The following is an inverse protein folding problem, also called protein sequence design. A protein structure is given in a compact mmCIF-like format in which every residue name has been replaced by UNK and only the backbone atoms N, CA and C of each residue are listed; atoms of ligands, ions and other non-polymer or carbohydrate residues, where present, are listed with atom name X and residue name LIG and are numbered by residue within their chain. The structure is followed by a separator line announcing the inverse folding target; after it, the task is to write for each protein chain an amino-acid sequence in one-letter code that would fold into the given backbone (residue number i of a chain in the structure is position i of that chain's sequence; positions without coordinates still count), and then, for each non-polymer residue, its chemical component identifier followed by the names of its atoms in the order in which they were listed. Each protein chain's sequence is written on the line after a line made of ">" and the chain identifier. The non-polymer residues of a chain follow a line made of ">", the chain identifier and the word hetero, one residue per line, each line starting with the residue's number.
data_IF_818502751224
#
_entry.id   IF_818502751224
#
_cell.length_a   1.000
_cell.length_b   1.000
_cell.length_c   1.000
_cell.angle_alpha   90.00
_cell.angle_beta   90.00
_cell.angle_gamma   90.00
#
_symmetry.space_group_name_H-M   'P 1'
#
loop_
_entity.id
_entity.type
_entity.pdbx_description
1 polymer ?
#
# COMPACT_ATOMS: atom_id res chain seq x y z
N UNK A 1 -17.38 11.39 -3.45
CA UNK A 1 -16.75 10.22 -2.64
C UNK A 1 -17.70 9.35 -2.81
N UNK A 2 -18.99 8.57 -2.65
CA UNK A 2 -19.85 7.45 -2.78
C UNK A 2 -19.28 7.49 -4.59
N UNK A 3 -19.96 8.07 -5.26
CA UNK A 3 -20.00 7.74 -6.68
C UNK A 3 -18.45 7.92 -7.35
N UNK A 4 -17.70 8.27 -6.82
CA UNK A 4 -16.09 8.20 -7.45
C UNK A 4 -15.50 6.75 -7.42
N UNK A 5 -16.06 6.41 -5.82
CA UNK A 5 -15.43 4.63 -5.48
C UNK A 5 -16.29 3.76 -6.22
N UNK A 6 -17.54 3.82 -6.74
CA UNK A 6 -18.54 3.56 -7.66
C UNK A 6 -18.07 2.81 -8.75
N UNK A 7 -17.69 4.26 -9.31
CA UNK A 7 -16.68 4.14 -10.77
C UNK A 7 -15.19 3.42 -10.82
N UNK A 8 -14.47 4.04 -9.75
CA UNK A 8 -13.29 3.12 -9.93
C UNK A 8 -13.18 2.25 -9.51
N UNK A 9 -13.62 1.35 -8.95
CA UNK A 9 -13.88 0.35 -8.53
C UNK A 9 -14.99 -0.79 -9.19
N UNK A 10 -15.41 -0.25 -10.49
CA UNK A 10 -16.47 -0.48 -11.44
C UNK A 10 -16.13 -1.88 -11.98
N UNK A 11 -16.53 -2.97 -12.14
CA UNK A 11 -16.06 -4.40 -12.60
C UNK A 11 -14.74 -4.70 -11.87
N UNK A 12 -14.24 -3.97 -10.93
CA UNK A 12 -13.24 -4.66 -9.99
C UNK A 12 -13.59 -6.10 -9.45
N UNK A 13 -12.88 -7.00 -9.66
CA UNK A 13 -12.93 -8.49 -9.12
C UNK A 13 -12.64 -8.28 -7.09
N UNK A 14 -13.17 -7.71 -6.18
CA UNK A 14 -12.70 -7.47 -5.00
C UNK A 14 -13.09 -8.71 -4.24
N UNK A 15 -13.65 -9.75 -5.11
CA UNK A 15 -13.74 -10.89 -4.62
C UNK A 15 -13.29 -12.00 -4.86
N UNK A 16 -12.19 -11.74 -5.50
CA UNK A 16 -11.21 -13.03 -5.94
C UNK A 16 -9.64 -12.36 -5.77
N UNK A 17 -8.71 -13.44 -5.01
CA UNK A 17 -7.66 -13.36 -4.83
C UNK A 17 -6.57 -13.15 -5.57
N UNK A 18 -5.90 -12.22 -5.81
CA UNK A 18 -4.64 -12.23 -6.52
C UNK A 18 -3.57 -13.56 -6.93
N UNK A 19 -3.28 -14.24 -7.92
CA UNK A 19 -2.98 -15.19 -8.05
C UNK A 19 -1.42 -15.46 -7.93
N UNK A 20 -1.03 -15.07 -6.97
CA UNK A 20 0.22 -14.55 -5.65
C UNK A 20 1.06 -16.47 -5.57
N UNK A 21 2.19 -16.43 -6.26
CA UNK A 21 2.74 -17.83 -6.28
C UNK A 21 3.36 -18.43 -4.52
N UNK A 22 2.14 -18.74 -3.69
CA UNK A 22 1.72 -18.84 -2.46
C UNK A 22 2.51 -20.50 -2.33
N UNK A 23 3.29 -20.61 -1.14
CA UNK A 23 4.49 -22.07 -1.32
C UNK A 23 2.79 -22.88 -1.13
N UNK A 24 1.56 -22.81 -0.77
CA UNK A 24 0.18 -23.63 -0.20
C UNK A 24 -0.42 -22.67 -0.94
N UNK A 25 -1.15 -23.60 -1.47
CA UNK A 25 -2.76 -23.14 -1.81
C UNK A 25 -3.79 -23.07 -1.18
N UNK A 26 -4.08 -21.41 -0.92
CA UNK A 26 -5.00 -21.08 0.36
C UNK A 26 -6.67 -22.09 0.15
N UNK A 27 -7.27 -23.20 0.99
CA UNK A 27 -8.46 -23.38 1.25
C UNK A 27 -9.37 -22.87 1.49
N UNK A 28 -10.45 -22.48 0.81
CA UNK A 28 -11.65 -21.49 0.66
C UNK A 28 -12.15 -22.00 2.41
N UNK A 29 -11.91 -22.38 2.96
CA UNK A 29 -12.55 -22.68 4.71
C UNK A 29 -11.35 -22.00 5.77
N UNK A 30 -10.18 -21.93 5.37
CA UNK A 30 -9.17 -21.49 5.91
C UNK A 30 -9.66 -20.13 6.54
N UNK A 31 -9.37 -19.51 7.70
CA UNK A 31 -9.58 -18.26 8.30
C UNK A 31 -8.00 -17.90 8.46
N UNK A 32 -8.41 -16.68 8.31
CA UNK A 32 -6.66 -15.58 8.32
C UNK A 32 -6.00 -15.80 9.91
N UNK A 33 -5.42 -16.53 9.73
CA UNK A 33 -4.18 -16.64 10.87
C UNK A 33 -3.21 -16.01 11.81
N UNK A 34 -3.43 -14.29 11.38
CA UNK A 34 -2.50 -13.54 11.32
C UNK A 34 -1.25 -13.34 11.69
N UNK A 35 -0.82 -15.01 11.72
CA UNK A 35 0.57 -15.39 11.29
C UNK A 35 1.43 -14.93 10.36
N UNK A 36 2.70 -13.96 10.38
CA UNK A 36 3.20 -13.57 9.14
C UNK A 36 4.62 -13.59 9.96
N UNK A 37 5.56 -13.07 9.16
CA UNK A 37 7.13 -12.52 9.19
C UNK A 37 7.07 -11.43 8.25
N UNK A 38 8.83 -10.90 8.62
CA UNK A 38 9.01 -9.82 7.32
C UNK A 38 10.36 -10.02 7.35
N UNK A 39 10.78 -9.59 5.70
CA UNK A 39 11.88 -9.27 5.32
C UNK A 39 12.14 -8.16 4.95
N UNK A 40 13.63 -7.60 5.02
CA UNK A 40 13.83 -6.64 4.60
C UNK A 40 15.08 -6.56 3.60
N UNK A 41 15.29 -6.03 2.69
CA UNK A 41 16.56 -5.60 1.80
C UNK A 41 16.82 -4.58 1.97
N UNK A 42 18.56 -4.24 1.63
CA UNK A 42 19.21 -2.87 1.61
C UNK A 42 19.12 -3.17 0.01
N UNK A 43 19.06 -1.91 -0.80
CA UNK A 43 18.69 -1.76 -2.27
C UNK A 43 20.54 -0.89 -2.40
N UNK A 44 21.10 -0.84 -1.12
CA UNK A 44 22.54 -0.08 -1.29
C UNK A 44 22.50 1.56 -1.83
N UNK A 45 23.60 2.19 -1.81
CA UNK A 45 23.35 3.76 -2.00
C UNK A 45 23.92 3.71 -3.56
N UNK A 46 23.67 3.21 -4.27
CA UNK A 46 23.72 3.28 -5.82
C UNK A 46 22.89 3.29 -6.77
N UNK A 47 22.26 2.15 -6.21
CA UNK A 47 20.78 1.82 -6.62
C UNK A 47 19.62 2.79 -6.74
N UNK A 48 19.96 3.25 -5.02
CA UNK A 48 18.69 4.34 -4.49
C UNK A 48 19.35 5.74 -5.40
N UNK A 49 20.69 5.93 -5.54
CA UNK A 49 20.73 7.13 -6.18
C UNK A 49 20.29 7.01 -7.70
N UNK A 50 20.43 6.22 -8.59
CA UNK A 50 19.94 5.66 -9.85
C UNK A 50 18.42 5.78 -9.44
N UNK A 51 17.85 5.28 -8.91
CA UNK A 51 16.12 5.09 -8.61
C UNK A 51 15.81 7.04 -8.47
N UNK A 52 16.43 7.56 -7.40
CA UNK A 52 16.19 8.90 -7.15
C UNK A 52 16.48 9.92 -8.75
N UNK A 53 17.42 9.65 -9.11
CA UNK A 53 17.54 10.59 -10.77
C UNK A 53 16.87 10.06 -11.39
N UNK A 54 16.53 9.10 -11.60
CA UNK A 54 15.18 8.33 -12.61
C UNK A 54 14.08 9.13 -12.64
N UNK A 55 13.44 9.26 -11.66
CA UNK A 55 12.54 9.79 -10.73
C UNK A 55 12.36 11.56 -11.02
N UNK A 56 13.54 12.09 -10.94
CA UNK A 56 13.36 13.21 -10.95
C UNK A 56 13.62 13.54 -12.37
N UNK A 57 14.48 12.63 -13.32
CA UNK A 57 15.01 12.97 -15.05
C UNK A 57 13.08 12.95 -15.40
N UNK A 58 11.86 12.25 -14.65
CA UNK A 58 11.07 12.40 -15.99
C UNK A 58 9.84 12.90 -14.90
N UNK A 59 10.24 13.74 -14.02
CA UNK A 59 9.00 14.54 -13.20
C UNK A 59 8.26 13.63 -12.29
N UNK A 60 8.65 12.44 -11.77
CA UNK A 60 7.86 11.71 -11.22
C UNK A 60 8.28 11.64 -9.67
N UNK A 61 7.54 11.96 -8.77
CA UNK A 61 8.05 12.25 -7.52
C UNK A 61 8.33 10.55 -6.91
N UNK A 62 9.35 10.19 -5.86
CA UNK A 62 9.91 8.84 -5.75
C UNK A 62 8.90 7.93 -5.21
N UNK A 63 7.87 8.40 -4.24
CA UNK A 63 7.01 7.27 -3.70
C UNK A 63 5.90 6.59 -5.19
N UNK A 64 5.43 7.45 -6.18
CA UNK A 64 4.91 7.23 -7.04
C UNK A 64 5.76 5.75 -7.96
N UNK A 65 6.94 6.58 -8.37
CA UNK A 65 8.24 5.27 -9.18
C UNK A 65 7.83 4.23 -8.45
N UNK A 66 8.48 4.23 -7.17
CA UNK A 66 8.49 2.76 -6.17
C UNK A 66 6.77 2.13 -6.68
N UNK A 67 5.96 2.63 -6.46
CA UNK A 67 4.44 2.29 -6.26
C UNK A 67 4.74 1.75 -7.95
N UNK A 68 4.86 2.43 -8.60
CA UNK A 68 4.39 1.96 -10.43
C UNK A 68 5.66 0.52 -10.65
N UNK A 69 6.57 0.90 -9.40
CA UNK A 69 7.76 -0.70 -9.70
C UNK A 69 6.90 -1.47 -9.15
N UNK A 70 6.43 -1.35 -7.72
CA UNK A 70 5.49 -2.58 -7.32
C UNK A 70 4.56 -3.28 -8.10
N UNK A 71 3.46 -2.39 -8.77
CA UNK A 71 2.49 -3.02 -9.59
C UNK A 71 3.07 -3.50 -10.55
N UNK A 72 4.58 -3.33 -11.52
CA UNK A 72 4.52 -4.07 -12.42
C UNK A 72 5.44 -5.22 -12.00
N UNK A 73 5.93 -5.66 -10.42
CA UNK A 73 6.50 -7.11 -9.63
C UNK A 73 5.24 -7.44 -9.75
N UNK A 74 3.97 -6.80 -9.32
CA UNK A 74 2.74 -7.62 -9.19
C UNK A 74 2.52 -8.41 -10.42
N UNK A 75 2.40 -7.59 -11.27
CA UNK A 75 1.85 -8.06 -12.62
C UNK A 75 2.65 -9.55 -13.34
N UNK A 76 4.38 -9.12 -13.17
CA UNK A 76 5.15 -10.05 -13.20
C UNK A 76 5.23 -11.50 -12.39
N UNK A 77 4.71 -11.48 -11.34
CA UNK A 77 4.14 -12.28 -10.27
C UNK A 77 3.30 -13.07 -10.39
N UNK A 78 2.26 -12.03 -10.78
CA UNK A 78 0.73 -12.54 -11.03
C UNK A 78 0.62 -13.14 -13.09
N UNK A 79 1.51 -13.66 -13.49
CA UNK A 79 1.75 -14.15 -15.01
C UNK A 79 0.91 -13.15 -15.67
N UNK A 80 0.95 -11.67 -15.50
CA UNK A 80 0.38 -11.05 -16.69
C UNK A 80 -0.79 -10.43 -16.13
N UNK A 81 -1.24 -10.85 -14.71
CA UNK A 81 -2.55 -10.14 -14.60
C UNK A 81 -2.30 -8.59 -14.56
N UNK A 82 -3.31 -7.79 -15.21
CA UNK A 82 -3.74 -6.65 -15.68
C UNK A 82 -4.24 -5.44 -14.62
N UNK A 83 -5.29 -6.50 -14.16
CA UNK A 83 -6.35 -5.37 -13.37
C UNK A 83 -5.91 -6.02 -11.90
N UNK A 84 -5.26 -5.07 -11.36
CA UNK A 84 -4.60 -4.83 -9.74
C UNK A 84 -4.78 -3.74 -9.16
N UNK A 85 -5.26 -4.66 -8.10
CA UNK A 85 -5.97 -3.88 -6.61
C UNK A 85 -5.66 -3.90 -5.45
N UNK A 86 -4.58 -3.05 -4.90
CA UNK A 86 -4.09 -3.00 -3.73
C UNK A 86 -4.12 -2.49 -2.72
N UNK A 87 -4.35 -2.23 -1.30
CA UNK A 87 -4.33 -1.24 -0.32
C UNK A 87 -3.09 -0.42 -0.44
N UNK A 88 -3.62 1.04 -0.07
CA UNK A 88 -2.76 2.11 0.09
C UNK A 88 -3.11 2.73 1.70
N UNK A 89 -2.20 2.75 2.94
CA UNK A 89 -2.98 3.88 3.97
C UNK A 89 -2.93 5.22 3.66
N UNK A 90 -3.75 5.71 4.12
CA UNK A 90 -4.15 7.13 4.54
C UNK A 90 -3.49 7.70 5.74
N UNK A 91 -3.23 8.85 5.91
CA UNK A 91 -2.78 9.18 7.43
C UNK A 91 -3.58 9.53 7.93
N UNK A 92 -5.25 9.13 7.55
CA UNK A 92 -6.46 10.01 7.86
C UNK A 92 -6.61 11.11 8.66
N UNK A 93 -5.41 12.26 8.64
CA UNK A 93 -5.47 13.34 9.78
C UNK A 93 -5.79 14.25 8.46
N UNK A 94 -6.81 14.73 8.30
CA UNK A 94 -7.65 15.42 6.51
C UNK A 94 -7.71 16.73 7.45
N UNK A 95 -7.43 17.27 8.81
CA UNK A 95 -7.77 18.28 9.58
C UNK A 95 -6.22 18.97 10.55
N UNK A 96 -6.14 20.30 10.38
CA UNK A 96 -4.68 20.39 11.01
C UNK A 96 -5.13 19.45 12.39
N UNK A 97 -6.22 20.03 12.98
CA UNK A 97 -6.62 19.45 14.33
C UNK A 97 -6.59 18.24 15.23
N UNK A 98 -6.37 17.22 13.90
CA UNK A 98 -5.89 16.38 14.40
C UNK A 98 -4.78 15.90 14.64
N UNK A 99 -3.73 16.43 13.53
CA UNK A 99 -2.73 16.17 14.18
C UNK A 99 -1.99 16.04 15.45
N UNK A 100 -2.07 16.77 16.10
CA UNK A 100 -1.49 16.71 17.94
C UNK A 100 -2.46 15.40 18.59
N UNK A 101 -3.89 14.94 18.14
CA UNK A 101 -4.38 13.52 18.99
C UNK A 101 -4.04 12.36 19.07
N UNK A 102 -3.79 11.91 19.73
CA UNK A 102 -3.25 10.53 19.82
C UNK A 102 -4.86 9.54 19.52
N UNK A 103 -5.08 9.00 18.65
CA UNK A 103 -6.20 8.34 17.65
C UNK A 103 -5.57 6.91 16.85
N UNK A 104 -6.56 6.12 16.34
CA UNK A 104 -6.74 5.35 15.50
C UNK A 104 -7.04 6.63 14.07
N UNK A 105 -6.23 6.98 13.01
CA UNK A 105 -6.93 8.34 12.45
C UNK A 105 -6.45 7.51 10.61
N UNK A 106 -5.20 6.48 9.99
CA UNK A 106 -5.19 5.28 9.39
C UNK A 106 -6.30 4.61 8.81
N UNK A 107 -6.58 5.45 7.54
CA UNK A 107 -7.45 4.73 6.80
C UNK A 107 -6.63 4.36 4.94
N UNK A 108 -7.13 3.01 5.03
CA UNK A 108 -6.92 2.24 3.91
C UNK A 108 -7.60 2.51 3.32
N UNK A 109 -7.31 2.19 1.92
CA UNK A 109 -8.50 2.85 0.94
C UNK A 109 -7.53 1.50 -0.42
N UNK A 110 -8.51 1.37 -1.34
CA UNK A 110 -8.26 0.27 -2.65
C UNK A 110 -7.48 1.25 -3.46
N UNK A 111 -6.59 0.90 -4.39
CA UNK A 111 -6.17 1.38 -5.49
C UNK A 111 -5.87 0.49 -6.39
N UNK A 112 -6.67 0.56 -7.36
CA UNK A 112 -7.03 -0.11 -8.52
C UNK A 112 -6.21 0.06 -9.60
N UNK A 113 -5.64 -0.18 -10.45
CA UNK A 113 -4.53 0.07 -11.58
C UNK A 113 -4.76 -1.00 -12.89
N UNK A 114 -5.21 -0.52 -13.83
CA UNK A 114 -5.25 -1.29 -14.76
C UNK A 114 -3.58 -1.13 -15.69
N UNK A 115 -2.73 -2.24 -15.95
CA UNK A 115 -2.19 -1.99 -16.58
C UNK A 115 -1.71 -2.72 -18.03
N UNK A 116 -1.50 -1.77 -18.87
CA UNK A 116 -1.64 -2.22 -20.40
C UNK A 116 0.57 -2.64 -20.52
N UNK A 117 0.34 -3.82 -20.98
CA UNK A 117 1.84 -4.12 -21.48
C UNK A 117 2.69 -3.71 -22.15
N UNK A 118 1.55 -2.78 -23.24
CA UNK A 118 2.46 -1.74 -24.48
C UNK A 118 3.12 -0.96 -23.94
N UNK A 119 2.23 -0.50 -22.68
CA UNK A 119 3.39 1.09 -22.25
C UNK A 119 4.48 0.80 -22.18
N UNK A 120 5.36 1.88 -22.04
CA UNK A 120 6.79 2.02 -21.22
C UNK A 120 6.44 2.13 -19.93
N UNK A 121 7.55 2.06 -19.41
CA UNK A 121 7.80 1.99 -17.45
C UNK A 121 7.06 3.40 -17.08
N UNK A 122 7.96 4.55 -17.76
CA UNK A 122 7.70 5.67 -17.33
C UNK A 122 6.05 6.44 -18.14
N UNK A 123 5.42 5.87 -18.91
CA UNK A 123 3.69 5.70 -18.90
C UNK A 123 3.24 5.10 -17.95
N UNK A 124 3.52 4.13 -17.72
CA UNK A 124 2.62 3.46 -16.41
C UNK A 124 3.04 3.74 -15.31
N UNK A 125 3.93 4.62 -14.49
CA UNK A 125 4.43 5.45 -13.60
C UNK A 125 3.52 6.71 -13.57
N UNK A 126 3.53 7.53 -14.85
CA UNK A 126 2.87 8.70 -14.66
C UNK A 126 1.08 8.27 -15.11
N UNK A 127 0.68 7.54 -15.27
CA UNK A 127 -0.63 6.92 -14.76
C UNK A 127 -0.82 6.19 -13.03
N UNK A 128 -0.03 5.66 -12.76
CA UNK A 128 0.06 5.33 -11.57
C UNK A 128 -0.06 6.82 -10.31
N UNK A 129 0.80 7.54 -10.73
CA UNK A 129 0.53 8.80 -10.09
C UNK A 129 -0.58 9.64 -10.35
N UNK A 130 -1.15 9.75 -11.17
CA UNK A 130 -2.15 10.58 -11.74
C UNK A 130 -3.68 9.78 -11.23
N UNK A 131 -3.27 8.57 -11.06
CA UNK A 131 -4.60 7.08 -10.45
C UNK A 131 -4.30 7.76 -8.52
N UNK A 132 -3.54 7.15 -8.37
CA UNK A 132 -2.92 7.87 -6.79
C UNK A 132 -3.32 9.33 -6.37
N UNK A 133 -3.27 10.44 -7.22
CA UNK A 133 -3.37 11.27 -6.75
C UNK A 133 -4.87 11.93 -6.71
N UNK A 134 -5.87 10.89 -7.69
CA UNK A 134 -7.33 11.25 -7.87
C UNK A 134 -7.78 10.41 -6.46
N UNK A 135 -7.23 9.25 -6.53
CA UNK A 135 -8.07 8.28 -4.91
C UNK A 135 -7.54 9.04 -3.78
N UNK A 136 -6.58 9.60 -3.69
CA UNK A 136 -5.96 10.33 -2.48
C UNK A 136 -6.92 11.75 -2.20
N UNK A 137 -7.75 12.67 -3.05
CA UNK A 137 -8.70 13.40 -2.74
C UNK A 137 -9.70 12.35 -2.25
N UNK A 138 -10.28 11.74 -2.42
CA UNK A 138 -11.36 10.75 -1.65
C UNK A 138 -10.65 10.19 -0.53
N UNK A 139 -9.62 9.96 0.04
CA UNK A 139 -9.00 9.02 0.91
C UNK A 139 -9.85 9.04 2.58
N UNK A 140 -10.48 9.72 2.30
CA UNK A 140 -11.39 10.35 3.66
C UNK A 140 -12.39 9.20 4.03
N UNK A 141 -12.77 8.31 2.92
CA UNK A 141 -13.82 8.10 2.67
C UNK A 141 -13.76 6.57 3.13
N UNK A 142 -14.31 6.37 4.31
CA UNK A 142 -13.94 4.99 5.18
C UNK A 142 -14.15 3.49 4.03
N UNK A 143 -13.14 2.72 4.54
CA UNK A 143 -12.78 1.75 3.76
C UNK A 143 -14.51 0.45 4.09
N UNK A 144 -14.51 0.47 5.37
CA UNK A 144 -16.38 -0.10 5.29
C UNK A 144 -17.30 0.63 4.53
N UNK A 145 -17.30 1.73 3.91
CA UNK A 145 -17.70 2.53 2.98
C UNK A 145 -18.15 1.87 2.06
N UNK A 146 -17.05 1.86 1.62
CA UNK A 146 -16.29 1.36 -0.36
C UNK A 146 -17.13 0.02 -0.19
N UNK A 147 -16.47 -0.76 0.42
CA UNK A 147 -16.99 -2.31 0.37
C UNK A 147 -18.50 -2.23 0.67
N UNK A 148 -19.21 -1.88 1.21
CA UNK A 148 -20.42 -1.81 1.91
C UNK A 148 -21.54 -1.79 0.19
N UNK A 149 -20.89 -0.47 -0.89
CA UNK A 149 -21.29 -0.50 -2.26
C UNK A 149 -20.94 -1.72 -2.88
N UNK A 150 -20.63 -2.51 -2.59
CA UNK A 150 -19.99 -4.05 -3.60
C UNK A 150 -20.90 -4.81 -2.51
N UNK A 151 -21.85 -4.81 -2.30
CA UNK A 151 -22.74 -5.77 -1.31
C UNK A 151 -22.57 -7.09 -1.63
N UNK A 152 -22.30 -7.98 -2.97
CA UNK A 152 -22.67 -9.04 -3.46
C UNK A 152 -21.07 -9.88 -2.58
N UNK A 153 -20.65 -9.39 -2.07
CA UNK A 153 -18.93 -9.66 -1.41
C UNK A 153 -19.21 -10.13 0.17
N UNK A 154 -19.77 -11.38 0.40
CA UNK A 154 -19.96 -11.93 1.59
C UNK A 154 -18.86 -12.51 2.15
N UNK A 155 -17.55 -11.69 1.52
CA UNK A 155 -15.91 -11.88 2.09
C UNK A 155 -15.30 -11.16 1.31
N UNK A 156 -15.30 -9.91 1.73
CA UNK A 156 -14.45 -9.19 0.96
C UNK A 156 -12.51 -9.71 1.13
N UNK A 157 -12.19 -10.04 -0.24
CA UNK A 157 -10.80 -10.95 -0.09
C UNK A 157 -9.93 -9.54 -0.07
N UNK A 158 -9.63 -9.12 1.37
CA UNK A 158 -8.98 -8.01 1.76
C UNK A 158 -7.66 -7.93 1.19
N UNK A 159 -7.35 -6.67 0.36
CA UNK A 159 -6.40 -6.58 -0.54
C UNK A 159 -4.96 -7.31 -0.12
N UNK A 160 -5.34 -8.01 -0.84
CA UNK A 160 -3.90 -9.42 -0.86
C UNK A 160 -2.87 -8.79 -0.27
N UNK A 161 -2.63 -7.55 -1.12
CA UNK A 161 -1.57 -6.98 -0.47
C UNK A 161 -1.41 -5.22 -0.48
N UNK A 162 -0.79 -4.66 0.42
CA UNK A 162 -0.46 -3.55 0.36
C UNK A 162 0.63 -2.77 0.27
N UNK A 163 0.56 -1.43 -0.24
CA UNK A 163 1.91 -0.68 -0.31
C UNK A 163 2.14 0.66 0.53
N UNK A 164 2.86 0.69 0.73
CA UNK A 164 3.54 1.95 1.77
C UNK A 164 4.95 2.62 1.66
N UNK A 165 4.93 3.83 1.23
CA UNK A 165 6.18 4.41 1.17
C UNK A 165 6.66 5.43 2.20
N UNK A 166 7.66 5.27 2.65
CA UNK A 166 8.14 6.18 3.90
C UNK A 166 9.29 6.40 3.64
N UNK A 167 9.18 8.37 3.23
CA UNK A 167 10.28 8.99 3.27
C UNK A 167 11.01 9.40 4.96
N UNK A 168 11.78 8.77 5.25
CA UNK A 168 12.26 9.42 6.97
C UNK A 168 13.61 10.53 5.99
N UNK A 169 13.36 11.69 6.12
CA UNK A 169 14.69 12.82 6.31
C UNK A 169 15.48 12.43 7.18
N UNK A 170 16.27 12.51 6.58
CA UNK A 170 18.11 12.30 8.03
C UNK A 170 18.57 13.10 8.84
N UNK A 171 17.04 13.97 9.01
CA UNK A 171 17.44 15.08 9.72
C UNK A 171 16.85 15.64 10.75
N UNK A 172 15.54 14.25 11.64
CA UNK A 172 14.79 14.75 12.25
C UNK A 172 15.42 14.19 13.79
N UNK A 173 16.03 14.81 14.58
CA UNK A 173 16.35 14.18 15.39
C UNK A 173 15.33 14.17 16.68
N UNK A 174 13.92 13.77 15.86
CA UNK A 174 12.56 13.30 16.17
C UNK A 174 11.89 12.14 16.48
N UNK A 175 12.96 11.05 15.75
CA UNK A 175 12.78 9.60 16.20
C UNK A 175 12.82 9.43 17.72
N UNK A 176 13.28 10.01 18.43
CA UNK A 176 13.30 9.84 19.59
C UNK A 176 12.11 10.06 20.59
N UNK A 177 11.14 9.75 20.98
CA UNK A 177 10.20 9.81 21.73
C UNK A 177 10.77 9.91 23.32
N UNK A 178 10.98 11.04 24.14
CA UNK A 178 10.81 10.94 25.26
C UNK A 178 9.62 10.19 26.40
N UNK A 179 9.65 9.35 27.20
CA UNK A 179 8.29 9.26 27.85
C UNK A 179 8.96 9.10 29.87
N UNK A 180 8.83 10.00 30.36
CA UNK A 180 9.75 9.84 31.72
C UNK A 180 11.02 10.00 31.16
N UNK A 181 12.05 8.77 31.91
CA UNK A 181 13.39 9.18 32.03
C UNK A 181 13.55 7.83 31.04
N UNK A 182 12.54 7.09 29.69
CA UNK A 182 12.57 6.21 28.73
C UNK A 182 12.87 7.13 27.69
N UNK A 183 13.80 6.46 26.78
CA UNK A 183 13.66 6.74 25.22
C UNK A 183 13.61 5.67 24.74
N UNK A 184 12.83 6.17 23.51
CA UNK A 184 12.25 5.23 22.50
C UNK A 184 12.40 5.91 21.02
N UNK A 185 13.30 4.89 20.31
CA UNK A 185 13.73 5.49 19.15
C UNK A 185 12.58 4.72 18.01
N UNK A 186 11.87 5.98 17.18
CA UNK A 186 11.20 5.23 16.05
C UNK A 186 12.67 4.84 15.14
N UNK A 187 12.47 3.11 15.06
CA UNK A 187 13.25 2.38 14.28
C UNK A 187 11.76 2.40 13.08
N UNK A 188 11.84 2.32 11.59
CA UNK A 188 11.43 1.86 10.65
C UNK A 188 10.59 0.17 10.88
N UNK A 189 9.55 0.75 10.99
CA UNK A 189 8.97 -0.95 11.78
C UNK A 189 9.39 -2.25 11.31
N UNK A 190 10.07 -2.82 12.13
CA UNK A 190 10.22 -4.41 11.68
C UNK A 190 9.31 -4.75 12.74
N UNK A 191 7.99 -5.24 12.24
CA UNK A 191 6.61 -5.99 12.86
C UNK A 191 7.76 -7.57 12.99
N UNK A 192 7.89 -7.82 13.47
CA UNK A 192 8.71 -8.82 14.35
C UNK A 192 7.38 -9.43 14.68
N UNK A 193 6.30 -10.42 14.19
CA UNK A 193 5.51 -11.31 14.76
C UNK A 193 5.82 -12.31 15.89
N UNK A 194 6.01 -12.10 17.25
CA UNK A 194 6.74 -13.09 18.22
C UNK A 194 6.44 -14.79 17.65
N UNK A 195 7.58 -15.59 17.37
CA UNK A 195 7.37 -16.99 17.32
C UNK A 195 6.86 -17.48 18.81
N UNK A 196 6.20 -16.48 19.94
CA UNK A 196 6.38 -17.55 21.27
C UNK A 196 5.06 -17.36 21.39
N UNK A 197 4.25 -17.89 20.49
CA UNK A 197 2.90 -18.83 21.01
C UNK A 197 2.67 -20.36 20.55
N UNK A 198 3.96 -21.37 20.68
CA UNK A 198 4.10 -23.08 20.49
C UNK A 198 3.69 -22.97 21.32
N UNK A 199 2.29 -23.40 22.56
CA UNK A 199 2.82 -25.13 23.12
C UNK A 199 1.01 -25.46 23.19
#
# INVERSE_FOLDING_TARGET
>A
ANMFWLDVLHDCKLDQSLPLPFDRYRLSNEHRTGRGTSISFDFGQDLSHHFLTHASSYNISLEYLALATYYVFLFKLTNGEKDLCIGINSHGRYRDELNSIIGMFVNAIPLRCQLDPHLSFHKVAKHVQDNMINCMKYSYFPLQRILNQHSDISNPVFLDTSFEFISSMPNDDKDVIMIGDSQFSLLPNSIKISENEIM
#
